data_IF_106243570064
#
_entry.id   IF_106243570064
#
_cell.length_a   1.000
_cell.length_b   1.000
_cell.length_c   1.000
_cell.angle_alpha   90.00
_cell.angle_beta   90.00
_cell.angle_gamma   90.00
#
_symmetry.space_group_name_H-M   'P 1'
#
loop_
_entity.id
_entity.type
_entity.pdbx_description
1 polymer ?
#
# COMPACT_ATOMS: atom_id res chain seq x y z
N UNK A 1 -9.04 11.36 -34.55
CA UNK A 1 -10.29 11.01 -35.20
C UNK A 1 -10.67 12.53 -35.14
N UNK A 2 -11.12 13.16 -36.40
CA UNK A 2 -11.57 14.53 -36.45
C UNK A 2 -13.03 14.39 -37.18
N UNK A 3 -14.15 15.25 -36.60
CA UNK A 3 -15.55 15.22 -37.01
C UNK A 3 -16.00 16.71 -37.61
N UNK A 4 -16.03 17.33 -38.59
CA UNK A 4 -16.32 18.62 -39.04
C UNK A 4 -17.81 18.67 -39.59
N UNK A 5 -18.66 19.33 -39.07
CA UNK A 5 -19.84 19.70 -39.61
C UNK A 5 -19.76 20.79 -40.26
N UNK A 6 -20.25 19.93 -41.54
CA UNK A 6 -20.38 21.19 -42.67
C UNK A 6 -21.73 21.45 -42.96
N UNK A 7 -21.89 22.91 -43.16
CA UNK A 7 -23.23 23.37 -43.92
C UNK A 7 -23.04 24.11 -45.03
N UNK A 8 -24.00 24.28 -46.28
CA UNK A 8 -23.90 24.71 -47.20
C UNK A 8 -22.39 24.51 -47.43
N UNK A 9 -21.89 23.23 -47.46
CA UNK A 9 -20.38 22.66 -48.64
C UNK A 9 -19.17 23.94 -47.66
N UNK A 10 -19.24 24.72 -46.88
CA UNK A 10 -18.56 25.18 -46.00
C UNK A 10 -18.61 24.32 -44.53
N UNK A 11 -17.09 24.20 -44.17
CA UNK A 11 -16.97 23.66 -43.00
C UNK A 11 -17.19 25.29 -41.96
N UNK A 12 -17.94 24.54 -40.86
CA UNK A 12 -18.79 25.39 -39.91
C UNK A 12 -17.78 25.32 -38.63
N UNK A 13 -17.73 24.12 -38.51
CA UNK A 13 -16.98 23.46 -37.23
C UNK A 13 -16.16 22.24 -37.03
N UNK A 14 -14.78 21.87 -37.24
CA UNK A 14 -14.05 21.16 -36.93
C UNK A 14 -13.76 20.66 -35.36
N UNK A 15 -14.34 19.64 -34.99
CA UNK A 15 -13.52 18.85 -33.59
C UNK A 15 -12.63 18.20 -33.80
N UNK A 16 -11.61 18.83 -33.18
CA UNK A 16 -10.30 17.76 -33.40
C UNK A 16 -10.37 17.00 -32.13
N UNK A 17 -10.81 16.04 -32.00
CA UNK A 17 -10.92 15.30 -30.25
C UNK A 17 -9.19 15.11 -29.85
N UNK A 18 -8.17 15.10 -30.63
CA UNK A 18 -6.66 15.39 -29.85
C UNK A 18 -6.43 16.21 -29.68
N UNK A 19 -6.59 17.28 -29.54
CA UNK A 19 -6.54 18.79 -29.28
C UNK A 19 -6.89 18.77 -27.65
N UNK A 20 -8.53 18.32 -28.03
CA UNK A 20 -9.09 18.44 -26.68
C UNK A 20 -8.73 17.91 -25.43
N UNK A 21 -8.00 16.44 -25.99
CA UNK A 21 -7.60 15.70 -25.09
C UNK A 21 -6.25 16.10 -24.34
N UNK A 22 -5.61 16.79 -25.26
CA UNK A 22 -4.05 17.03 -24.16
C UNK A 22 -4.21 18.08 -23.73
N UNK A 23 -5.42 19.25 -24.07
CA UNK A 23 -5.53 20.61 -23.04
C UNK A 23 -6.57 20.04 -21.41
N UNK A 24 -6.87 18.92 -21.57
CA UNK A 24 -7.45 18.14 -20.41
C UNK A 24 -6.31 17.28 -19.39
N UNK A 25 -5.22 17.00 -20.52
CA UNK A 25 -4.22 16.00 -19.42
C UNK A 25 -3.19 17.44 -18.80
N UNK A 26 -3.08 18.36 -19.74
CA UNK A 26 -2.31 19.62 -18.87
C UNK A 26 -3.05 20.57 -17.94
N UNK A 27 -4.46 20.29 -17.80
CA UNK A 27 -5.21 20.74 -16.82
C UNK A 27 -4.68 20.03 -14.98
N UNK A 28 -5.15 18.73 -15.66
CA UNK A 28 -4.42 17.42 -14.31
C UNK A 28 -3.53 17.53 -14.04
N UNK A 29 -2.55 17.64 -14.55
CA UNK A 29 -1.43 18.34 -14.57
C UNK A 29 -0.86 19.31 -13.41
N UNK A 30 -1.37 20.08 -13.68
CA UNK A 30 -1.85 21.74 -13.11
C UNK A 30 -2.31 21.23 -11.61
N UNK A 31 -3.34 20.73 -11.80
CA UNK A 31 -3.87 20.50 -10.90
C UNK A 31 -3.26 19.61 -9.21
N UNK A 32 -2.83 18.77 -10.17
CA UNK A 32 -2.07 18.19 -9.25
C UNK A 32 -0.56 18.44 -8.77
N UNK A 33 -0.13 19.42 -9.77
CA UNK A 33 1.47 20.22 -8.96
C UNK A 33 0.16 21.19 -8.21
N UNK A 34 -0.50 21.68 -8.44
CA UNK A 34 -1.37 22.51 -7.17
C UNK A 34 -1.62 22.13 -5.89
N UNK A 35 -1.68 20.87 -5.90
CA UNK A 35 -2.33 19.83 -4.92
C UNK A 35 -0.96 19.59 -3.98
N UNK A 36 -0.07 19.18 -4.92
CA UNK A 36 1.84 19.10 -4.14
C UNK A 36 1.93 20.71 -3.63
N UNK A 37 1.89 21.58 -3.78
CA UNK A 37 2.15 22.87 -3.53
C UNK A 37 1.27 23.23 -2.22
N UNK A 38 0.11 22.76 -2.21
CA UNK A 38 -0.69 23.04 -0.90
C UNK A 38 -0.86 22.65 0.20
N UNK A 39 -0.74 20.62 -0.45
CA UNK A 39 -0.45 19.80 1.02
C UNK A 39 -0.60 18.33 0.49
N UNK A 40 1.40 18.51 1.00
CA UNK A 40 2.02 17.38 0.64
C UNK A 40 1.64 16.10 1.51
N UNK A 41 0.84 15.93 2.38
CA UNK A 41 -0.21 14.36 2.79
C UNK A 41 -1.24 14.02 1.87
N UNK A 42 -2.23 14.86 1.74
CA UNK A 42 -3.28 14.57 0.54
C UNK A 42 -2.36 14.39 -0.96
N UNK A 43 -1.48 15.09 -1.41
CA UNK A 43 -0.13 14.40 -2.37
C UNK A 43 0.07 13.12 -2.35
N UNK A 44 0.84 13.03 -1.03
CA UNK A 44 1.31 11.36 -1.08
C UNK A 44 -0.19 10.77 -0.97
N UNK A 45 -1.07 10.73 -0.60
CA UNK A 45 -2.14 9.87 -0.34
C UNK A 45 -2.88 9.83 -1.76
N UNK A 46 -2.58 10.92 -2.71
CA UNK A 46 -3.40 10.19 -4.02
C UNK A 46 -2.48 9.63 -4.70
N UNK A 47 -0.80 10.11 -4.70
CA UNK A 47 -0.10 8.87 -5.76
C UNK A 47 -0.23 7.80 -4.62
N UNK A 48 -0.17 7.59 -3.64
CA UNK A 48 -0.52 6.15 -3.34
C UNK A 48 -1.61 5.58 -3.35
N UNK A 49 -2.77 6.21 -3.77
CA UNK A 49 -4.18 5.45 -4.29
C UNK A 49 -4.04 5.49 -5.58
N UNK A 50 -3.42 5.89 -6.71
CA UNK A 50 -3.48 6.29 -7.90
C UNK A 50 -2.53 5.00 -8.48
N UNK A 51 -1.37 4.63 -7.42
CA UNK A 51 -0.24 3.66 -7.87
C UNK A 51 -0.60 2.19 -7.42
N UNK A 52 -1.33 2.11 -6.05
CA UNK A 52 -2.09 1.26 -5.69
C UNK A 52 -3.58 1.02 -6.64
N UNK A 53 -4.53 1.46 -7.20
CA UNK A 53 -5.13 1.33 -8.27
C UNK A 53 -4.73 1.03 -9.38
N UNK A 54 -3.89 1.42 -9.73
CA UNK A 54 -2.59 1.36 -11.41
C UNK A 54 -2.35 0.02 -11.84
N UNK A 55 -1.82 -0.61 -10.34
CA UNK A 55 -1.51 -1.64 -9.82
C UNK A 55 -2.40 -3.03 -9.88
N UNK A 56 -3.68 -2.57 -9.24
CA UNK A 56 -4.66 -3.30 -9.16
C UNK A 56 -5.53 -3.25 -10.66
N UNK A 57 -5.28 -2.23 -11.37
CA UNK A 57 -6.15 -2.64 -12.85
C UNK A 57 -5.25 -3.02 -13.61
N UNK A 58 -3.69 -3.16 -13.88
CA UNK A 58 -2.65 -4.04 -14.46
C UNK A 58 -2.88 -5.53 -14.04
N UNK A 59 -3.47 -5.67 -12.92
CA UNK A 59 -3.71 -7.02 -12.35
C UNK A 59 -4.67 -7.69 -12.55
N UNK A 60 -5.63 -6.94 -13.35
CA UNK A 60 -7.41 -7.33 -14.29
C UNK A 60 -6.55 -8.36 -15.24
N UNK A 61 -5.64 -8.66 -16.11
CA UNK A 61 -5.18 -8.98 -17.67
C UNK A 61 -5.29 -10.39 -17.39
N UNK A 62 -4.70 -11.43 -16.65
CA UNK A 62 -5.38 -12.91 -16.45
C UNK A 62 -5.42 -12.81 -14.59
N UNK A 63 -6.47 -14.27 -14.97
CA UNK A 63 -7.11 -14.73 -13.10
C UNK A 63 -5.47 -15.07 -12.60
N UNK A 64 -4.47 -15.77 -13.29
CA UNK A 64 -3.77 -16.50 -12.59
C UNK A 64 -2.54 -15.41 -12.33
N UNK A 65 -2.42 -14.03 -13.27
CA UNK A 65 -1.27 -13.21 -12.77
C UNK A 65 -2.16 -12.22 -12.17
N UNK A 66 -3.39 -12.17 -11.60
CA UNK A 66 -3.98 -11.49 -10.58
C UNK A 66 -3.80 -12.03 -9.30
N UNK A 67 -3.77 -13.38 -8.87
CA UNK A 67 -3.59 -14.28 -7.92
C UNK A 67 -2.01 -14.14 -7.68
N UNK A 68 -1.59 -14.08 -8.15
CA UNK A 68 0.32 -13.60 -8.09
C UNK A 68 0.62 -12.18 -7.82
N UNK A 69 -0.18 -11.30 -8.36
CA UNK A 69 -0.11 -10.22 -8.31
C UNK A 69 -0.60 -9.75 -6.82
N UNK A 70 -1.42 -10.42 -6.35
CA UNK A 70 -2.65 -10.43 -5.13
C UNK A 70 -1.26 -11.27 -3.84
N UNK A 71 -1.23 -12.40 -4.13
CA UNK A 71 0.18 -13.13 -3.26
C UNK A 71 1.67 -12.39 -3.12
N UNK A 72 2.02 -11.40 -3.79
CA UNK A 72 3.08 -10.68 -4.21
C UNK A 72 3.08 -9.24 -3.20
N UNK A 73 2.10 -8.43 -3.38
CA UNK A 73 0.93 -7.55 -2.36
C UNK A 73 1.14 -8.16 -0.67
N UNK A 74 0.66 -9.31 -1.06
CA UNK A 74 0.49 -9.83 0.64
C UNK A 74 1.54 -9.81 1.46
N UNK A 75 3.05 -10.41 0.54
CA UNK A 75 4.31 -10.63 1.30
C UNK A 75 4.63 -9.35 1.26
N UNK A 76 4.23 -8.21 0.57
CA UNK A 76 4.82 -7.09 1.22
C UNK A 76 4.25 -6.05 2.26
N UNK A 77 3.28 -6.44 2.25
CA UNK A 77 2.59 -6.02 3.62
C UNK A 77 3.24 -6.59 4.66
N UNK A 78 3.18 -8.02 4.80
CA UNK A 78 3.50 -8.88 5.75
C UNK A 78 4.55 -8.37 6.07
N UNK A 79 5.93 -8.27 5.25
CA UNK A 79 7.18 -7.84 5.43
C UNK A 79 7.05 -6.26 6.33
N UNK A 80 6.11 -5.22 5.64
CA UNK A 80 6.17 -3.60 6.22
C UNK A 80 5.59 -4.63 8.18
N UNK A 81 4.49 -5.21 8.30
CA UNK A 81 3.97 -5.51 9.81
C UNK A 81 5.19 -6.19 10.58
N UNK A 82 5.84 -7.42 9.86
CA UNK A 82 6.90 -7.97 10.32
C UNK A 82 8.09 -6.37 11.21
N UNK A 83 8.50 -5.84 10.13
CA UNK A 83 9.44 -4.60 10.36
C UNK A 83 8.63 -3.56 11.34
N UNK A 84 7.64 -3.15 11.51
CA UNK A 84 6.50 -1.92 12.24
C UNK A 84 6.89 -3.07 13.57
N UNK A 85 6.16 -4.31 14.01
CA UNK A 85 6.09 -4.96 15.19
C UNK A 85 7.04 -5.53 15.88
N UNK A 86 8.63 -5.80 14.81
CA UNK A 86 10.11 -5.63 15.53
C UNK A 86 10.05 -4.81 15.93
N UNK A 87 10.37 -3.20 15.57
CA UNK A 87 10.66 -2.13 16.26
C UNK A 87 9.98 -2.04 17.47
N UNK A 88 8.19 -2.15 17.22
CA UNK A 88 7.46 -2.53 18.22
C UNK A 88 7.72 -2.71 19.22
N UNK A 89 7.73 -4.06 19.49
CA UNK A 89 8.20 -4.99 20.47
C UNK A 89 9.29 -4.80 21.18
N UNK A 90 10.78 -4.16 20.06
CA UNK A 90 11.69 -3.90 20.73
C UNK A 90 11.73 -2.67 21.61
N UNK A 91 11.32 -1.49 21.11
CA UNK A 91 11.11 -0.42 21.90
C UNK A 91 9.72 -0.57 23.23
N UNK A 92 8.58 -1.11 22.74
CA UNK A 92 7.51 -1.71 23.84
C UNK A 92 8.17 -2.35 25.40
N UNK A 93 9.03 -3.40 24.36
CA UNK A 93 10.31 -4.00 25.57
C UNK A 93 11.06 -3.05 26.55
N UNK A 94 11.76 -2.29 25.99
CA UNK A 94 12.64 -1.70 26.54
C UNK A 94 12.13 -0.48 27.67
N UNK A 95 10.80 0.38 27.09
CA UNK A 95 10.13 1.28 28.01
C UNK A 95 9.48 0.54 29.13
N UNK A 96 8.81 -0.91 29.29
CA UNK A 96 7.87 -1.57 30.06
C UNK A 96 9.35 -2.09 30.82
N UNK A 97 10.20 -2.59 30.78
CA UNK A 97 11.79 -2.81 31.37
C UNK A 97 12.08 -1.71 32.44
N UNK A 98 12.12 -0.42 31.90
CA UNK A 98 12.13 0.94 32.27
C UNK A 98 11.26 1.03 33.13
N UNK A 99 10.13 1.07 33.15
CA UNK A 99 9.38 1.56 33.95
C UNK A 99 9.10 0.14 35.02
N UNK A 100 9.51 -1.02 34.99
CA UNK A 100 9.34 -1.70 36.39
C UNK A 100 10.53 -1.68 36.81
N UNK A 101 12.04 -1.09 36.41
CA UNK A 101 12.92 -0.42 37.38
C UNK A 101 12.88 0.11 38.76
N UNK A 102 11.67 1.63 37.55
CA UNK A 102 11.65 2.44 38.48
C UNK A 102 10.43 2.13 39.66
N UNK A 103 9.45 1.30 39.86
CA UNK A 103 8.43 1.18 40.31
C UNK A 103 8.62 -0.79 41.35
N UNK A 104 8.89 -1.28 40.54
CA UNK A 104 8.89 -2.45 41.43
C UNK A 104 9.96 -3.03 41.50
N UNK A 105 10.96 -3.18 40.73
CA UNK A 105 12.51 -3.41 40.88
C UNK A 105 12.71 -4.44 39.51
N UNK A 106 13.98 -5.16 40.28
CA UNK A 106 14.16 -6.47 39.12
C UNK A 106 13.52 -7.96 38.83
N UNK A 107 12.45 -7.90 39.58
CA UNK A 107 11.59 -9.20 40.04
C UNK A 107 10.98 -9.15 38.45
N UNK A 108 10.10 -7.92 38.09
CA UNK A 108 9.27 -8.06 37.11
C UNK A 108 9.56 -8.46 35.51
N UNK A 109 10.84 -7.91 35.49
CA UNK A 109 11.88 -7.90 34.51
C UNK A 109 11.55 -8.88 33.01
N UNK A 110 11.49 -10.12 33.85
CA UNK A 110 11.67 -11.80 33.62
C UNK A 110 10.58 -11.64 32.55
N UNK A 111 9.16 -11.28 33.61
CA UNK A 111 8.28 -11.69 33.03
C UNK A 111 7.62 -10.71 31.52
N UNK A 112 8.50 -9.31 31.50
CA UNK A 112 7.92 -8.46 30.70
C UNK A 112 9.01 -8.97 29.29
N UNK A 113 10.02 -9.88 29.52
CA UNK A 113 11.00 -9.88 28.57
C UNK A 113 9.97 -11.22 27.64
N UNK A 114 9.53 -12.20 28.59
CA UNK A 114 8.97 -13.24 28.05
C UNK A 114 7.77 -13.00 27.33
N UNK A 115 6.83 -11.68 27.56
CA UNK A 115 5.35 -11.29 27.16
C UNK A 115 6.11 -11.33 25.75
N UNK A 116 7.09 -10.53 25.32
CA UNK A 116 7.60 -9.96 24.37
C UNK A 116 7.93 -10.60 23.56
N UNK A 117 8.66 -11.60 23.61
CA UNK A 117 8.98 -13.23 23.23
C UNK A 117 7.95 -13.60 22.79
N UNK A 118 6.82 -13.95 23.52
CA UNK A 118 5.70 -14.41 23.10
C UNK A 118 5.23 -13.78 21.93
N UNK A 119 5.03 -12.76 21.73
CA UNK A 119 4.67 -11.64 20.91
C UNK A 119 5.19 -11.73 20.02
N UNK A 120 6.57 -11.71 19.47
CA UNK A 120 7.67 -11.17 18.60
C UNK A 120 7.38 -12.87 18.01
N UNK A 121 6.89 -14.20 19.10
CA UNK A 121 7.27 -14.99 18.31
C UNK A 121 6.02 -15.52 17.42
N UNK A 122 4.77 -15.03 17.97
CA UNK A 122 3.49 -15.26 17.56
C UNK A 122 3.84 -14.35 16.08
N UNK A 123 3.92 -13.03 15.72
CA UNK A 123 4.43 -12.55 14.59
C UNK A 123 5.09 -13.23 13.58
N UNK A 124 6.15 -13.70 13.75
CA UNK A 124 6.54 -14.51 12.86
C UNK A 124 6.68 -15.88 12.31
N UNK A 125 5.89 -16.36 13.49
CA UNK A 125 5.43 -18.05 13.27
C UNK A 125 4.04 -18.17 12.75
N UNK A 126 3.04 -17.26 13.10
CA UNK A 126 1.85 -17.54 12.50
C UNK A 126 1.79 -17.07 11.19
N UNK A 127 2.26 -16.44 10.51
CA UNK A 127 2.58 -16.24 8.79
C UNK A 127 2.78 -17.45 8.15
N UNK A 128 3.96 -18.20 9.04
CA UNK A 128 4.83 -19.45 8.30
C UNK A 128 3.51 -20.76 8.87
N UNK A 129 2.49 -20.81 9.97
CA UNK A 129 1.90 -21.76 10.26
C UNK A 129 0.56 -21.76 9.55
N UNK A 130 0.04 -20.55 8.90
CA UNK A 130 -0.44 -20.50 7.37
C UNK A 130 -0.45 -20.87 6.35
N UNK A 131 1.24 -20.34 5.69
CA UNK A 131 2.06 -20.98 4.83
C UNK A 131 1.97 -22.68 4.65
N UNK A 132 2.63 -22.99 6.10
CA UNK A 132 1.91 -24.52 5.74
C UNK A 132 1.23 -25.43 5.92
N UNK A 133 0.11 -24.94 6.28
CA UNK A 133 -1.06 -25.29 6.26
C UNK A 133 -1.95 -25.12 4.79
N UNK A 134 -1.35 -24.01 4.30
CA UNK A 134 -1.44 -23.58 2.88
C UNK A 134 -1.11 -24.72 1.56
N UNK A 135 0.50 -25.02 2.36
CA UNK A 135 1.02 -26.06 1.09
C UNK A 135 0.56 -27.58 1.67
N UNK A 136 0.29 -27.78 2.94
CA UNK A 136 0.09 -28.91 3.28
C UNK A 136 -1.45 -29.42 2.12
N UNK A 137 -2.18 -28.51 2.25
CA UNK A 137 -3.39 -28.68 1.66
C UNK A 137 -3.57 -28.65 0.14
N UNK A 138 -2.38 -27.53 -0.28
CA UNK A 138 -2.58 -27.32 -2.03
C UNK A 138 -1.65 -28.71 -2.58
N UNK A 139 -1.25 -29.66 -1.82
CA UNK A 139 -0.39 -31.07 -2.21
C UNK A 139 -0.65 -32.35 -1.77
N UNK A 140 -2.28 -32.21 -1.66
CA UNK A 140 -3.11 -32.99 -1.76
C UNK A 140 -4.30 -33.08 -2.45
#
# INVERSE_FOLDING_TARGET
MEIGITLNNQLVRNYDFSSNQNEEIKSLDKWIAQLKRKDTRLYKTLVFTVAGLSFAINAHADVNDALAGVDSVGFIFLTIFQKVGYWGCLLGCFVEILKSLMNTGTKDIWRIFMKYIIIFAILYLLPWAFDFIKDTFSNL
#
